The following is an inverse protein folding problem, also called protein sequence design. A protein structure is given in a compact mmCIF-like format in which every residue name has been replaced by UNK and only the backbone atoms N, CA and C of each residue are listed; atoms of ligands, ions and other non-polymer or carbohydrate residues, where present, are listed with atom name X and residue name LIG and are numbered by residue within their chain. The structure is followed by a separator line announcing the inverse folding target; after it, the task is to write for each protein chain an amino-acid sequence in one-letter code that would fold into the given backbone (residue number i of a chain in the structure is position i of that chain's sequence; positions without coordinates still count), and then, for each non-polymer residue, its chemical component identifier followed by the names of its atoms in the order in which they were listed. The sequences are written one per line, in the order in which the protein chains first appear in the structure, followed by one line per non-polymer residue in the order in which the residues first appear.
data_IF_775847326767
#
_entry.id   IF_775847326767
#
_cell.length_a   1.000
_cell.length_b   1.000
_cell.length_c   1.000
_cell.angle_alpha   90.00
_cell.angle_beta   90.00
_cell.angle_gamma   90.00
#
_symmetry.space_group_name_H-M   'P 1'
#
loop_
_entity.id
_entity.type
_entity.pdbx_description
1 polymer ?
#
# COMPACT_ATOMS: atom_id res chain seq x y z
N UNK A 1 5.43 -0.02 -15.62
CA UNK A 1 4.04 -0.03 -14.99
C UNK A 1 3.25 0.58 -15.29
N UNK A 2 3.11 2.04 -15.08
CA UNK A 2 1.81 3.17 -15.07
C UNK A 2 1.22 3.53 -16.57
N UNK A 3 2.35 3.24 -17.90
CA UNK A 3 1.97 3.27 -19.07
C UNK A 3 1.44 1.57 -19.93
N UNK A 4 1.87 0.99 -18.93
CA UNK A 4 1.53 -0.34 -19.62
C UNK A 4 0.22 -0.88 -19.84
N UNK A 5 0.10 -1.14 -21.33
CA UNK A 5 -1.21 -1.46 -22.06
C UNK A 5 -1.72 -2.80 -21.87
N UNK A 6 -3.18 -3.22 -21.81
CA UNK A 6 -3.85 -4.35 -22.02
C UNK A 6 -3.14 -5.38 -22.47
N UNK A 7 -2.61 -5.14 -24.18
CA UNK A 7 -2.02 -5.86 -24.86
C UNK A 7 -0.71 -6.42 -25.06
N UNK A 8 0.17 -5.48 -23.85
CA UNK A 8 1.44 -5.48 -23.68
C UNK A 8 1.87 -6.51 -22.25
N UNK A 9 0.72 -6.55 -21.39
CA UNK A 9 0.31 -6.99 -19.87
C UNK A 9 0.08 -8.24 -20.77
N UNK A 10 -1.17 -8.66 -21.47
CA UNK A 10 -1.50 -10.14 -21.84
C UNK A 10 -0.28 -10.45 -22.57
N UNK A 11 0.68 -10.18 -23.18
CA UNK A 11 1.39 -10.55 -23.92
C UNK A 11 2.62 -11.51 -22.91
N UNK A 12 3.43 -10.53 -21.61
CA UNK A 12 3.47 -11.23 -20.94
C UNK A 12 3.12 -12.04 -20.18
N UNK A 13 1.32 -12.10 -19.79
CA UNK A 13 0.52 -13.12 -19.43
C UNK A 13 1.41 -14.83 -19.72
N UNK A 14 0.95 -14.53 -20.90
CA UNK A 14 0.78 -15.57 -22.19
C UNK A 14 2.83 -16.26 -22.19
N UNK A 15 3.69 -15.89 -21.86
CA UNK A 15 4.94 -15.96 -21.70
C UNK A 15 5.18 -16.55 -19.94
N UNK A 16 4.40 -16.07 -19.08
CA UNK A 16 4.31 -17.21 -18.13
C UNK A 16 4.30 -18.20 -17.91
N UNK A 17 2.67 -17.81 -18.65
CA UNK A 17 1.63 -19.23 -18.52
C UNK A 17 2.52 -20.45 -19.41
N UNK A 18 3.12 -19.90 -20.78
CA UNK A 18 4.07 -20.74 -21.60
C UNK A 18 5.17 -21.99 -20.71
N UNK A 19 5.66 -21.22 -19.42
CA UNK A 19 6.41 -21.60 -18.66
C UNK A 19 5.86 -22.76 -17.70
N UNK A 20 4.34 -22.55 -17.61
CA UNK A 20 4.13 -23.49 -16.36
C UNK A 20 3.97 -22.56 -14.62
N UNK A 21 4.46 -20.86 -15.02
CA UNK A 21 4.16 -20.29 -14.46
C UNK A 21 2.79 -19.68 -13.85
N UNK A 22 2.70 -18.81 -12.91
CA UNK A 22 1.39 -18.45 -12.12
C UNK A 22 1.52 -16.89 -11.74
N UNK A 23 0.13 -16.31 -11.11
CA UNK A 23 0.43 -15.32 -10.42
C UNK A 23 1.71 -14.99 -9.46
N UNK A 24 2.42 -15.80 -8.66
CA UNK A 24 3.50 -15.60 -8.18
C UNK A 24 4.61 -15.33 -8.87
N UNK A 25 4.69 -15.46 -10.01
CA UNK A 25 5.92 -15.25 -10.69
C UNK A 25 5.54 -13.48 -11.14
N UNK A 26 4.55 -12.86 -10.59
CA UNK A 26 3.85 -11.32 -11.26
C UNK A 26 4.62 -10.51 -10.30
N UNK A 27 5.88 -10.72 -9.90
CA UNK A 27 6.82 -9.59 -8.68
C UNK A 27 7.18 -8.57 -9.33
N UNK A 28 6.28 -7.30 -8.29
CA UNK A 28 6.55 -5.87 -8.76
C UNK A 28 7.84 -5.70 -7.50
N UNK A 29 8.73 -5.51 -8.19
CA UNK A 29 9.99 -4.56 -6.86
C UNK A 29 9.94 -3.19 -7.26
N UNK A 30 9.91 -2.29 -6.26
CA UNK A 30 10.04 -1.00 -6.69
C UNK A 30 10.89 -0.10 -5.21
N UNK A 31 11.82 0.53 -5.36
CA UNK A 31 12.48 1.69 -4.36
C UNK A 31 11.78 2.87 -4.23
N UNK A 32 11.76 3.45 -3.03
CA UNK A 32 11.65 4.73 -3.11
C UNK A 32 12.30 5.46 -3.30
N UNK A 33 11.61 6.51 -4.00
CA UNK A 33 12.41 7.77 -4.88
C UNK A 33 12.85 8.42 -4.00
N UNK A 34 12.79 8.98 -2.49
CA UNK A 34 13.70 9.60 -1.57
C UNK A 34 14.80 8.58 -0.92
N UNK A 35 14.78 7.66 -1.06
CA UNK A 35 15.68 6.20 -0.56
C UNK A 35 15.67 4.99 -1.14
N UNK A 36 16.43 4.87 -2.01
CA UNK A 36 16.54 3.83 -2.35
C UNK A 36 17.06 2.75 -1.75
N UNK A 37 17.24 2.97 -0.58
CA UNK A 37 17.75 1.32 0.57
C UNK A 37 16.09 0.86 0.68
N UNK A 38 15.17 2.01 0.43
CA UNK A 38 13.60 1.53 1.12
C UNK A 38 13.22 0.75 0.27
N UNK A 39 12.77 -0.63 -0.06
CA UNK A 39 12.37 -1.27 -1.21
C UNK A 39 11.11 -1.99 -0.45
N UNK A 40 10.29 -2.41 -1.90
CA UNK A 40 8.93 -2.78 -1.74
C UNK A 40 8.51 -3.60 -2.58
N UNK A 41 8.15 -5.20 -2.13
CA UNK A 41 7.53 -6.07 -3.07
C UNK A 41 6.08 -6.53 -3.15
N UNK A 42 5.75 -6.33 -4.27
CA UNK A 42 4.53 -6.41 -4.35
C UNK A 42 4.34 -7.94 -4.91
N UNK A 43 3.31 -8.99 -4.42
CA UNK A 43 3.42 -10.52 -4.08
C UNK A 43 1.65 -10.98 -4.55
N UNK A 44 1.38 -11.88 -5.71
CA UNK A 44 0.71 -12.16 -5.90
C UNK A 44 0.68 -13.63 -6.40
N UNK A 45 -0.45 -14.50 -5.06
CA UNK A 45 -0.30 -15.86 -4.53
C UNK A 45 -1.33 -16.22 -5.95
N UNK A 46 -0.70 -17.58 -5.82
CA UNK A 46 -1.87 -18.13 -6.62
C UNK A 46 -3.03 -18.64 -6.33
N UNK A 47 -2.94 -19.08 -5.30
CA UNK A 47 -4.97 -19.65 -4.18
C UNK A 47 -5.89 -18.72 -4.91
N UNK A 48 -6.67 -19.25 -5.30
CA UNK A 48 -7.91 -18.65 -5.83
C UNK A 48 -8.70 -19.19 -4.65
N UNK A 49 -8.26 -19.50 -3.81
CA UNK A 49 -9.64 -20.14 -2.46
C UNK A 49 -9.13 -19.40 -1.26
N UNK A 50 -8.92 -18.85 0.29
CA UNK A 50 -8.93 -19.02 1.28
C UNK A 50 -7.26 -19.43 1.28
N UNK A 51 -6.63 -18.39 1.44
CA UNK A 51 -4.45 -18.01 1.35
C UNK A 51 -4.63 -18.73 2.74
N UNK A 52 -3.68 -19.60 3.16
CA UNK A 52 -3.10 -20.50 3.91
C UNK A 52 -1.68 -19.74 3.91
N UNK A 53 -0.91 -20.50 4.69
CA UNK A 53 0.13 -19.81 5.36
C UNK A 53 1.65 -20.29 4.70
N UNK A 54 0.98 -21.03 3.36
CA UNK A 54 1.97 -21.37 2.56
C UNK A 54 2.44 -20.17 1.25
N UNK A 55 2.04 -19.19 0.81
CA UNK A 55 2.43 -17.69 0.38
C UNK A 55 3.15 -17.06 1.49
N UNK A 56 2.48 -16.74 2.19
CA UNK A 56 3.34 -16.13 3.51
C UNK A 56 4.49 -16.23 3.66
N UNK A 57 5.19 -17.67 3.73
CA UNK A 57 6.08 -18.39 3.82
C UNK A 57 7.30 -18.11 3.25
N UNK A 58 6.40 -18.01 1.80
CA UNK A 58 7.57 -17.99 0.48
C UNK A 58 7.69 -16.91 0.14
N UNK A 59 6.45 -15.72 0.31
CA UNK A 59 7.13 -14.00 0.49
C UNK A 59 7.77 -13.62 1.65
N UNK A 60 7.85 -13.98 2.83
CA UNK A 60 9.45 -13.97 3.97
C UNK A 60 10.52 -14.60 3.38
N UNK A 61 10.07 -15.76 2.72
CA UNK A 61 11.81 -16.31 2.43
C UNK A 61 12.34 -15.18 1.04
N UNK A 62 11.23 -14.63 0.09
CA UNK A 62 11.91 -14.00 -0.75
C UNK A 62 12.10 -12.34 -0.01
N UNK A 63 11.50 -12.09 0.53
CA UNK A 63 12.15 -10.37 1.23
C UNK A 63 13.46 -11.10 2.40
N UNK A 64 13.85 -12.13 3.06
CA UNK A 64 14.65 -12.37 3.58
C UNK A 64 16.25 -12.25 2.70
N UNK A 65 16.12 -13.17 1.46
CA UNK A 65 17.03 -12.80 0.45
C UNK A 65 16.89 -11.50 -0.49
N UNK A 66 16.24 -10.89 -0.40
CA UNK A 66 16.48 -9.59 -0.65
C UNK A 66 16.61 -8.26 0.25
N UNK A 67 16.51 -8.96 1.28
CA UNK A 67 16.62 -7.46 2.60
C UNK A 67 15.22 -6.78 2.29
N UNK A 68 14.53 -7.25 2.01
CA UNK A 68 12.71 -6.61 2.12
C UNK A 68 12.76 -6.47 3.71
N UNK A 69 12.09 -5.32 3.91
CA UNK A 69 11.30 -4.69 5.11
C UNK A 69 9.91 -4.68 5.08
N UNK A 70 9.21 -4.59 3.52
CA UNK A 70 8.07 -4.45 3.19
C UNK A 70 7.49 -4.88 2.24
N UNK A 71 6.36 -5.27 2.61
CA UNK A 71 5.61 -5.51 1.86
C UNK A 71 4.12 -5.58 0.99
N UNK A 72 3.40 -5.98 -0.17
CA UNK A 72 2.50 -5.81 -0.32
C UNK A 72 1.48 -7.35 -0.93
N UNK A 73 0.71 -7.54 -0.23
CA UNK A 73 -0.17 -9.20 -0.57
C UNK A 73 -1.23 -8.96 -1.32
N UNK A 74 -1.33 -9.20 -2.14
CA UNK A 74 -2.50 -9.04 -3.17
C UNK A 74 -3.33 -10.68 -3.07
N UNK A 75 -4.53 -10.83 -2.43
CA UNK A 75 -5.16 -11.96 -2.64
C UNK A 75 -6.13 -11.93 -2.79
N UNK A 76 -6.91 -13.42 -3.80
CA UNK A 76 -8.30 -12.88 -4.24
C UNK A 76 -9.19 -13.33 -3.71
N UNK A 77 -9.25 -14.19 -2.51
CA UNK A 77 -9.97 -14.51 -1.62
C UNK A 77 -9.24 -14.34 0.38
N UNK A 78 -10.21 -14.51 1.00
CA UNK A 78 -9.99 -13.61 2.32
C UNK A 78 -8.78 -14.61 3.06
N UNK A 79 -7.43 -14.10 3.72
CA UNK A 79 -6.83 -15.04 4.89
C UNK A 79 -7.42 -15.45 5.51
N UNK A 80 -6.96 -17.06 5.79
CA UNK A 80 -7.17 -17.90 6.79
C UNK A 80 -6.82 -17.54 8.51
N UNK A 81 -7.16 -17.62 9.36
CA UNK A 81 -7.23 -17.35 10.33
C UNK A 81 -5.36 -17.37 10.77
N UNK A 82 -4.93 -19.06 10.63
CA UNK A 82 -4.29 -19.27 10.75
C UNK A 82 -2.52 -17.94 9.99
N UNK A 83 -3.27 -18.00 8.42
CA UNK A 83 -2.48 -17.09 8.20
C UNK A 83 -2.50 -15.80 8.23
N UNK A 84 -3.41 -14.94 9.03
CA UNK A 84 -3.18 -13.59 9.56
C UNK A 84 -2.55 -13.70 11.14
N UNK A 85 -2.44 -14.95 11.85
CA UNK A 85 -1.77 -14.88 12.71
C UNK A 85 -0.01 -14.85 12.42
N UNK A 86 0.31 -15.96 11.41
CA UNK A 86 1.37 -15.73 10.51
C UNK A 86 2.16 -14.14 10.46
N UNK A 87 1.20 -13.50 9.81
CA UNK A 87 1.49 -12.34 9.42
C UNK A 87 1.86 -11.46 10.70
N UNK A 88 1.34 -11.58 11.71
CA UNK A 88 1.01 -10.99 13.30
C UNK A 88 2.45 -11.03 13.76
N UNK A 89 3.14 -12.31 13.50
CA UNK A 89 3.88 -13.28 14.34
C UNK A 89 5.31 -12.35 13.54
N UNK A 90 5.53 -12.41 12.17
CA UNK A 90 6.17 -11.98 11.36
C UNK A 90 6.75 -10.16 10.81
N UNK A 91 5.36 -9.60 11.52
CA UNK A 91 5.48 -7.85 11.88
C UNK A 91 6.98 -7.23 12.43
N UNK A 92 7.58 -7.79 13.50
CA UNK A 92 8.28 -7.25 13.82
C UNK A 92 9.65 -6.95 12.93
N UNK A 93 9.62 -7.66 12.28
CA UNK A 93 11.04 -7.73 11.34
C UNK A 93 10.38 -7.09 9.64
N UNK A 94 9.16 -7.17 9.77
CA UNK A 94 8.99 -7.03 8.34
C UNK A 94 7.05 -6.71 7.89
N UNK A 95 6.98 -5.92 7.59
CA UNK A 95 5.54 -4.83 7.62
C UNK A 95 4.92 -5.54 6.32
N UNK A 96 4.42 -6.24 6.47
CA UNK A 96 3.34 -6.92 5.67
C UNK A 96 2.07 -6.92 4.66
N UNK A 97 1.31 -5.48 4.10
CA UNK A 97 0.45 -4.87 4.07
C UNK A 97 -0.33 -6.56 3.13
N UNK A 98 -1.71 -5.97 3.55
CA UNK A 98 -2.67 -7.07 2.30
C UNK A 98 -4.12 -6.56 1.67
N UNK A 99 -4.29 -6.82 0.27
CA UNK A 99 -5.07 -6.41 0.03
C UNK A 99 -5.99 -7.56 -0.90
N UNK A 100 -6.81 -7.08 -0.99
CA UNK A 100 -7.87 -7.86 -1.84
C UNK A 100 -7.63 -7.28 -3.13
N UNK A 101 -7.68 -8.25 -4.06
CA UNK A 101 -7.61 -8.28 -5.70
C UNK A 101 -9.08 -7.00 -6.25
N UNK A 102 -9.95 -7.68 -5.61
CA UNK A 102 -11.01 -6.80 -6.18
C UNK A 102 -11.34 -5.59 -5.20
N UNK A 103 -10.71 -4.89 -4.69
CA UNK A 103 -10.75 -3.65 -3.91
C UNK A 103 -9.69 -2.99 -4.36
N UNK A 104 -8.53 -3.43 -5.53
CA UNK A 104 -7.62 -2.86 -6.12
C UNK A 104 -7.90 -2.53 -7.92
N UNK A 105 -9.11 -3.46 -8.03
CA UNK A 105 -9.92 -2.90 -9.94
C UNK A 105 -10.50 -1.27 -9.83
N UNK A 106 -10.71 -1.07 -8.79
CA UNK A 106 -11.01 1.04 -9.12
C UNK A 106 -10.16 1.19 -7.75
N UNK A 107 -9.27 2.23 -8.60
CA UNK A 107 -8.37 3.53 -7.79
C UNK A 107 -9.17 4.01 -6.84
N UNK A 108 -10.14 3.90 -5.87
CA UNK A 108 -11.03 4.71 -5.10
C UNK A 108 -10.10 6.22 -4.95
N UNK A 109 -9.13 6.40 -4.63
CA UNK A 109 -8.01 7.96 -4.93
C UNK A 109 -8.65 8.78 -6.22
N UNK A 110 -9.16 8.28 -7.24
CA UNK A 110 -9.53 9.17 -8.28
C UNK A 110 -11.05 9.56 -8.46
N UNK A 111 -11.91 8.83 -7.33
CA UNK A 111 -13.12 9.55 -7.03
C UNK A 111 -13.66 10.89 -7.12
N UNK A 112 -14.12 11.74 -7.44
CA UNK A 112 -14.44 13.04 -6.90
C UNK A 112 -14.64 13.47 -5.58
N UNK A 113 -15.46 12.64 -4.74
CA UNK A 113 -15.51 12.87 -3.51
C UNK A 113 -14.18 12.91 -2.86
N UNK A 114 -13.64 12.25 -3.32
CA UNK A 114 -12.16 11.29 -2.44
C UNK A 114 -10.68 13.07 -2.79
N UNK A 115 -10.99 13.53 -1.73
CA UNK A 115 -9.96 14.74 -1.54
C UNK A 115 -8.28 14.66 -1.99
N UNK A 116 -7.57 15.72 -2.85
CA UNK A 116 -6.22 15.06 -2.56
C UNK A 116 -5.50 14.68 -0.90
N UNK A 117 -5.15 13.96 -1.13
CA UNK A 117 -4.41 13.70 0.41
C UNK A 117 -2.89 13.49 0.48
N UNK A 118 -2.03 14.37 1.16
CA UNK A 118 -0.33 14.64 1.06
C UNK A 118 -0.26 13.92 2.05
N UNK A 119 0.87 13.24 2.61
CA UNK A 119 1.52 13.16 4.15
C UNK A 119 2.12 14.25 3.82
N UNK A 120 2.92 14.74 5.61
CA UNK A 120 3.45 15.71 5.42
C UNK A 120 4.82 15.15 6.11
N UNK A 121 5.69 15.79 5.93
CA UNK A 121 7.46 15.16 6.25
C UNK A 121 7.17 15.60 8.44
N UNK A 122 8.58 15.87 8.70
CA UNK A 122 8.26 15.95 10.62
C UNK A 122 8.79 17.85 10.53
N UNK A 123 9.40 17.87 9.06
CA UNK A 123 9.63 19.48 9.60
C UNK A 123 8.38 19.80 9.21
N UNK A 124 7.72 19.96 7.96
CA UNK A 124 6.49 20.32 7.30
C UNK A 124 5.41 20.31 8.93
N UNK A 125 5.52 19.24 10.01
CA UNK A 125 4.51 19.25 10.72
C UNK A 125 4.75 19.88 11.97
N UNK A 126 6.15 20.06 12.16
CA UNK A 126 6.87 21.36 13.11
C UNK A 126 6.57 22.69 12.87
N UNK A 127 6.94 23.09 11.65
CA UNK A 127 6.77 24.41 11.32
C UNK A 127 4.91 24.82 11.12
N UNK A 128 4.26 23.54 10.61
CA UNK A 128 2.32 23.96 10.60
C UNK A 128 2.32 23.73 11.87
N UNK A 129 2.61 23.04 13.35
CA UNK A 129 2.42 23.28 14.68
C UNK A 129 2.70 25.03 15.09
N UNK A 130 3.86 25.77 14.89
CA UNK A 130 4.44 26.52 15.23
C UNK A 130 3.80 27.39 14.45
N UNK A 131 3.40 27.72 13.11
CA UNK A 131 2.61 28.39 12.92
C UNK A 131 0.92 28.81 12.87
N UNK A 132 0.52 27.66 13.30
CA UNK A 132 -0.80 27.60 14.09
C UNK A 132 -1.09 27.57 15.58
N UNK A 133 0.20 27.86 16.29
CA UNK A 133 0.19 27.93 17.89
C UNK A 133 -0.81 26.83 18.15
N UNK A 134 -0.77 25.79 17.61
CA UNK A 134 -1.55 24.44 17.74
C UNK A 134 -0.82 23.41 18.62
N UNK A 135 -1.69 22.85 19.36
CA UNK A 135 -0.45 20.96 20.11
C UNK A 135 -0.96 20.03 19.00
N UNK A 136 -0.40 18.85 19.04
CA UNK A 136 -0.37 18.04 18.06
C UNK A 136 -2.19 17.40 18.10
N UNK A 137 -2.07 17.18 19.85
CA UNK A 137 -3.47 17.30 20.35
C UNK A 137 -4.77 17.56 19.83
N UNK A 138 -4.79 18.99 19.11
CA UNK A 138 -5.95 20.02 19.10
C UNK A 138 -5.95 19.56 17.41
N UNK A 139 -5.37 18.67 16.61
CA UNK A 139 -5.45 18.20 15.52
C UNK A 139 -6.90 17.76 15.56
N UNK A 140 -7.56 17.94 14.32
CA UNK A 140 -8.79 16.49 14.17
C UNK A 140 -8.02 15.35 13.64
N UNK A 141 -8.76 14.41 14.57
CA UNK A 141 -8.36 13.32 13.82
C UNK A 141 -8.59 12.18 13.19
N UNK A 142 -8.29 11.70 12.33
CA UNK A 142 -8.14 10.43 11.16
C UNK A 142 -7.76 8.75 11.68
N UNK A 143 -8.77 7.92 11.75
CA UNK A 143 -8.37 6.32 12.21
C UNK A 143 -6.95 5.92 11.10
N UNK A 144 -6.49 5.07 12.01
CA UNK A 144 -5.12 4.55 11.31
C UNK A 144 -5.65 3.55 10.04
N UNK A 145 -6.33 3.37 10.00
CA UNK A 145 -7.29 2.77 8.78
C UNK A 145 -7.10 3.91 7.30
N UNK A 146 -7.30 5.19 7.83
CA UNK A 146 -7.23 6.27 6.91
C UNK A 146 -6.08 6.78 6.51
N UNK A 147 -5.79 7.33 5.49
CA UNK A 147 -4.35 7.43 5.40
C UNK A 147 -4.35 9.09 6.00
N UNK A 148 -3.30 9.63 6.55
CA UNK A 148 -2.75 10.25 7.30
C UNK A 148 -2.05 11.39 6.93
N UNK A 149 -3.62 12.16 6.62
CA UNK A 149 -2.59 13.57 4.98
C UNK A 149 -3.04 15.08 5.32
N UNK A 150 -2.62 16.03 5.02
CA UNK A 150 -2.87 17.05 4.50
C UNK A 150 -4.06 17.03 3.46
N UNK A 151 -5.51 17.24 3.76
CA UNK A 151 -6.54 17.63 2.53
C UNK A 151 -6.44 18.68 2.10
N UNK A 152 -6.53 18.57 0.48
CA UNK A 152 -6.95 19.82 0.08
C UNK A 152 -8.44 19.20 -0.79
N UNK A 153 -9.80 20.09 -0.78
CA UNK A 153 -10.58 20.17 -1.50
C UNK A 153 -11.40 21.31 -1.65
N UNK A 154 -12.04 21.20 -3.50
CA UNK A 154 -12.72 22.24 -3.72
C UNK A 154 -13.53 23.07 -2.15
N UNK A 155 -13.71 24.52 -2.78
CA UNK A 155 -14.56 25.23 -1.88
C UNK A 155 -15.06 26.08 -2.36
N UNK A 156 -16.34 25.99 -2.61
CA UNK A 156 -17.46 27.15 -3.53
C UNK A 156 -16.98 28.79 -2.80
N UNK A 157 -16.53 29.04 -1.93
CA UNK A 157 -16.67 30.53 -1.27
C UNK A 157 -14.56 30.92 -1.50
N UNK A 158 -13.99 29.90 -1.20
CA UNK A 158 -12.50 30.13 -0.90
C UNK A 158 -11.65 29.30 -2.11
N UNK A 159 -11.96 28.81 -3.09
CA UNK A 159 -11.56 28.06 -4.65
C UNK A 159 -11.02 26.61 -3.93
N UNK A 160 -10.16 26.76 -2.84
CA UNK A 160 -9.68 25.15 -2.19
C UNK A 160 -9.52 26.23 -0.26
N UNK A 161 -10.18 24.80 -0.28
CA UNK A 161 -9.77 24.62 1.32
C UNK A 161 -8.87 23.52 1.94
N UNK A 162 -7.69 24.10 2.84
CA UNK A 162 -6.87 22.93 3.35
C UNK A 162 -7.20 22.76 4.61
N UNK A 163 -7.41 21.35 4.73
CA UNK A 163 -7.26 20.84 5.96
C UNK A 163 -6.23 19.44 6.54
N UNK A 164 -5.66 19.78 7.46
CA UNK A 164 -4.31 18.73 8.39
C UNK A 164 -5.47 17.96 9.39
N UNK A 165 -5.24 16.72 9.45
CA UNK A 165 -5.45 15.69 10.28
C UNK A 165 -4.33 14.29 10.90
N UNK A 166 -4.68 14.03 12.21
CA UNK A 166 -3.80 13.42 13.24
C UNK A 166 -4.06 12.49 12.87
N UNK A 167 -2.96 11.33 12.39
CA UNK A 167 -3.27 9.67 12.19
C UNK A 167 -3.35 9.18 13.75
N UNK A 168 -4.27 8.81 14.61
CA UNK A 168 -4.00 7.57 15.82
C UNK A 168 -4.54 6.49 15.50
#
# INVERSE_FOLDING_TARGET
YLNETKESFAQQWNEIQERKGGRHDLIILVSKQDDPSDQLIVFFPDENKRVGVKPIRTLALKMEEQRLSRAILVVQQPLTAFAKTAIQEASPQMEIEVFNESELVVNITHHELVPEHKPLTAEEKRLLLERYKVKENQLPRIQSSDPVMKIIRPSETAGRYVTYRLCV
#
